data_IF_593007750257
#
_entry.id   IF_593007750257
#
_cell.length_a   1.000
_cell.length_b   1.000
_cell.length_c   1.000
_cell.angle_alpha   90.00
_cell.angle_beta   90.00
_cell.angle_gamma   90.00
#
_symmetry.space_group_name_H-M   'P 1'
#
loop_
_entity.id
_entity.type
_entity.pdbx_description
1 polymer ?
#
# COMPACT_ATOMS: atom_id res chain seq x y z
N UNK A 1 22.20 -4.60 -1.34
CA UNK A 1 20.62 -4.39 -0.72
C UNK A 1 19.95 -3.85 -1.61
N UNK A 2 18.69 -4.45 -1.97
CA UNK A 2 17.73 -4.26 -3.02
C UNK A 2 15.91 -3.42 -2.19
N UNK A 3 16.11 -2.21 -2.23
CA UNK A 3 14.26 -2.08 -2.09
C UNK A 3 13.33 -1.94 -3.28
N UNK A 4 12.10 -2.88 -3.14
CA UNK A 4 11.60 -2.85 -3.70
C UNK A 4 10.06 -2.10 -3.27
N UNK A 5 9.53 -1.86 -4.29
CA UNK A 5 8.05 -0.65 -3.83
C UNK A 5 6.85 -1.28 -4.58
N UNK A 6 6.17 -2.05 -4.32
CA UNK A 6 5.05 -2.20 -4.97
C UNK A 6 4.32 -1.13 -4.56
N UNK A 7 3.12 -0.66 -5.73
CA UNK A 7 1.94 -0.23 -5.22
C UNK A 7 1.16 -0.77 -5.12
N UNK A 8 -0.18 -0.03 -4.10
CA UNK A 8 -1.10 -1.25 -4.02
C UNK A 8 -2.12 -1.61 -4.79
N UNK A 9 -2.34 -0.99 -5.84
CA UNK A 9 -2.70 -1.77 -6.91
C UNK A 9 -2.45 -2.59 -7.74
N UNK A 10 -0.71 -2.74 -7.99
CA UNK A 10 -0.03 -3.66 -8.67
C UNK A 10 0.46 -4.57 -7.61
N UNK A 11 0.60 -4.72 -6.46
CA UNK A 11 -0.01 -5.68 -5.32
C UNK A 11 -0.99 -6.26 -5.57
N UNK A 12 -2.67 -6.08 -5.56
CA UNK A 12 -3.41 -6.37 -5.64
C UNK A 12 -3.88 -7.02 -7.10
N UNK A 13 -3.60 -6.78 -7.90
CA UNK A 13 -3.49 -7.23 -9.01
C UNK A 13 -2.63 -8.31 -9.87
N UNK A 14 -1.47 -8.73 -9.08
CA UNK A 14 0.02 -9.28 -9.19
C UNK A 14 0.39 -9.94 -8.62
N UNK A 15 -0.39 -10.48 -7.04
CA UNK A 15 -0.04 -10.80 -5.59
C UNK A 15 0.92 -11.85 -5.39
N UNK A 16 0.69 -12.61 -6.49
CA UNK A 16 1.24 -14.45 -6.02
C UNK A 16 2.57 -13.98 -6.99
N UNK A 17 2.98 -13.45 -8.50
CA UNK A 17 3.64 -13.41 -8.97
C UNK A 17 4.65 -12.36 -8.33
N UNK A 18 4.73 -11.01 -7.90
CA UNK A 18 5.54 -10.28 -7.19
C UNK A 18 5.92 -11.23 -6.04
N UNK A 19 5.43 -12.03 -5.14
CA UNK A 19 5.92 -12.90 -4.41
C UNK A 19 6.71 -13.70 -4.32
N UNK A 20 6.45 -14.38 -5.51
CA UNK A 20 7.30 -15.28 -6.04
C UNK A 20 8.71 -14.90 -6.79
N UNK A 21 9.16 -13.96 -7.75
CA UNK A 21 9.89 -12.82 -8.16
C UNK A 21 10.77 -12.61 -6.46
N UNK A 22 10.21 -12.02 -6.00
CA UNK A 22 10.75 -11.55 -4.40
C UNK A 22 11.22 -12.91 -3.76
N UNK A 23 10.77 -13.87 -3.58
CA UNK A 23 11.39 -15.30 -3.04
C UNK A 23 12.12 -15.55 -3.58
N UNK A 24 11.98 -15.66 -5.18
CA UNK A 24 13.51 -16.28 -5.89
C UNK A 24 14.45 -15.57 -5.62
N UNK A 25 14.48 -14.21 -5.27
CA UNK A 25 15.83 -13.36 -5.37
C UNK A 25 16.27 -13.71 -4.80
N UNK A 26 15.24 -13.67 -2.83
CA UNK A 26 16.22 -14.49 -1.75
C UNK A 26 16.50 -15.46 -1.92
N UNK A 27 16.02 -16.42 -2.35
CA UNK A 27 17.17 -17.75 -2.28
C UNK A 27 18.25 -17.75 -3.22
N UNK A 28 18.28 -16.90 -3.93
CA UNK A 28 19.46 -16.73 -4.90
C UNK A 28 20.38 -15.59 -4.12
N UNK A 29 20.30 -15.56 -2.81
CA UNK A 29 21.02 -14.59 -1.90
C UNK A 29 21.23 -13.11 -2.02
N UNK A 30 19.91 -12.46 -3.19
CA UNK A 30 19.23 -10.56 -2.71
C UNK A 30 19.33 -10.61 -1.30
N UNK A 31 19.52 -9.46 -1.15
CA UNK A 31 18.94 -9.00 0.22
C UNK A 31 18.20 -8.37 -0.01
N UNK A 32 16.92 -8.33 0.24
CA UNK A 32 15.65 -7.28 -0.17
C UNK A 32 15.42 -7.00 1.11
N UNK A 33 14.96 -5.39 1.20
CA UNK A 33 13.87 -4.94 1.59
C UNK A 33 12.35 -4.41 0.74
N UNK A 34 11.18 -5.19 1.27
CA UNK A 34 9.58 -5.17 0.41
C UNK A 34 8.83 -4.12 1.38
N UNK A 35 8.45 -3.44 0.73
CA UNK A 35 7.86 -2.41 1.31
C UNK A 35 6.02 -2.36 0.43
N UNK A 36 5.23 -2.19 0.78
CA UNK A 36 3.92 -1.65 -0.59
C UNK A 36 3.12 -0.71 -0.16
N UNK A 37 2.31 -0.53 -1.08
CA UNK A 37 1.21 0.26 -0.15
C UNK A 37 -0.16 -0.40 -0.34
N UNK A 38 -1.24 0.36 0.13
CA UNK A 38 -2.67 -0.02 -0.01
C UNK A 38 -4.03 0.93 -0.04
N UNK A 39 -3.70 2.00 -0.23
CA UNK A 39 -4.54 2.87 -0.23
C UNK A 39 -5.88 2.82 -0.86
N UNK A 40 -6.56 2.09 -2.40
CA UNK A 40 -7.34 1.71 -2.86
C UNK A 40 -7.66 0.64 -1.88
N UNK A 41 -7.43 -0.34 -1.22
CA UNK A 41 -8.03 -1.45 -0.60
C UNK A 41 -8.61 -0.71 0.95
N UNK A 42 -7.47 0.02 1.23
CA UNK A 42 -8.23 1.09 2.73
C UNK A 42 -9.51 1.51 2.63
N UNK A 43 -9.43 2.65 1.14
CA UNK A 43 -10.51 2.81 0.96
C UNK A 43 -11.88 2.09 0.36
N UNK A 44 -11.67 1.00 0.21
CA UNK A 44 -12.61 -0.08 0.44
C UNK A 44 -12.84 -0.49 1.66
N UNK A 45 -12.43 -0.75 2.36
CA UNK A 45 -12.56 -0.69 4.09
C UNK A 45 -13.57 0.20 4.63
N UNK A 46 -12.89 1.17 4.71
CA UNK A 46 -13.37 2.51 4.91
C UNK A 46 -14.81 2.35 4.71
N UNK A 47 -15.14 2.53 3.67
CA UNK A 47 -16.34 2.03 2.93
C UNK A 47 -17.55 0.87 3.30
N UNK A 48 -16.75 0.38 3.87
CA UNK A 48 -17.87 -0.86 3.75
C UNK A 48 -17.93 -1.15 5.82
N UNK A 49 -17.19 -0.12 6.19
CA UNK A 49 -17.14 0.20 7.73
C UNK A 49 -18.26 1.44 7.60
N UNK A 50 -18.43 2.09 6.59
CA UNK A 50 -18.95 3.14 6.57
C UNK A 50 -18.57 4.43 7.19
N UNK A 51 -17.12 4.40 6.98
CA UNK A 51 -16.16 5.75 7.29
C UNK A 51 -16.07 5.98 5.52
N UNK A 52 -16.22 7.26 5.41
CA UNK A 52 -15.81 7.93 4.30
C UNK A 52 -14.16 8.68 4.00
N UNK A 53 -13.06 7.89 3.12
CA UNK A 53 -12.52 8.51 2.66
C UNK A 53 -11.92 10.01 2.75
N UNK A 54 -10.86 10.52 3.09
CA UNK A 54 -10.93 11.87 3.14
C UNK A 54 -9.31 12.17 2.60
N UNK A 55 -9.50 13.03 2.10
CA UNK A 55 -8.05 13.65 1.01
C UNK A 55 -8.18 14.68 1.47
N UNK A 56 -6.78 15.23 1.61
CA UNK A 56 -6.63 16.98 2.02
C UNK A 56 -5.59 17.49 1.00
N UNK A 57 -5.86 18.51 0.50
CA UNK A 57 -4.28 18.79 -0.43
C UNK A 57 -3.75 19.84 0.23
N UNK A 58 -2.67 20.28 -0.25
CA UNK A 58 -1.35 20.98 0.93
C UNK A 58 -1.39 21.85 0.03
N UNK A 59 -0.67 23.50 0.34
CA UNK A 59 -0.65 24.40 -0.24
C UNK A 59 0.33 24.41 -1.88
N UNK A 60 1.12 23.26 -1.55
CA UNK A 60 1.96 23.02 -3.11
C UNK A 60 0.94 21.71 -4.17
N UNK A 61 -0.14 21.16 -3.75
CA UNK A 61 -0.66 20.66 -4.74
C UNK A 61 -0.77 19.43 -4.42
N UNK A 62 -0.67 18.82 -3.19
CA UNK A 62 0.12 17.33 -2.98
C UNK A 62 -1.19 16.65 -2.28
N UNK A 63 -1.89 15.94 -3.10
CA UNK A 63 -2.70 15.30 -2.53
C UNK A 63 -2.64 14.18 -1.15
N UNK A 64 -2.74 14.21 -0.14
CA UNK A 64 -2.69 12.91 0.86
C UNK A 64 -4.20 12.69 1.82
N UNK A 65 -4.25 11.14 2.22
CA UNK A 65 -5.35 10.88 2.90
C UNK A 65 -5.31 12.05 3.83
N UNK A 66 -6.12 12.05 4.53
CA UNK A 66 -6.60 12.95 5.91
C UNK A 66 -6.92 11.36 6.85
N UNK A 67 -6.26 11.14 7.70
CA UNK A 67 -5.88 9.44 8.77
C UNK A 67 -5.82 10.33 10.20
N UNK A 68 -7.54 10.27 10.60
CA UNK A 68 -7.96 10.50 11.58
C UNK A 68 -7.66 8.93 12.55
N UNK A 69 -8.33 9.43 13.77
CA UNK A 69 -8.47 8.45 14.84
C UNK A 69 -9.49 7.00 14.50
N UNK A 70 -10.04 7.69 13.99
CA UNK A 70 -11.21 6.42 13.40
C UNK A 70 -10.79 5.98 11.91
N UNK A 71 -10.06 6.58 10.90
CA UNK A 71 -9.28 5.94 10.12
C UNK A 71 -8.44 4.52 10.32
N UNK A 72 -7.39 5.22 11.62
CA UNK A 72 -6.66 4.00 11.66
C UNK A 72 -6.95 3.23 12.33
N UNK A 73 -8.61 2.83 13.16
CA UNK A 73 -8.90 1.35 12.94
C UNK A 73 -9.22 0.51 11.64
N UNK A 74 -9.12 1.17 10.81
CA UNK A 74 -8.65 0.51 9.83
C UNK A 74 -7.45 -0.42 9.01
N UNK A 75 -6.76 0.11 9.32
CA UNK A 75 -5.44 -0.33 9.04
C UNK A 75 -5.00 -1.77 10.53
#
# INVERSE_FOLDING_TARGET
>A
MIVVKAGGRALEQNLDNILRSLAEGFSRGLRLIFVHGGGDVVSRYEKAMGIEPRFVISPQGIRSRYTDERELEVY
#
